data_IF_523501433675
#
_entry.id   IF_523501433675
#
_cell.length_a   1.000
_cell.length_b   1.000
_cell.length_c   1.000
_cell.angle_alpha   90.00
_cell.angle_beta   90.00
_cell.angle_gamma   90.00
#
_symmetry.space_group_name_H-M   'P 1'
#
loop_
_entity.id
_entity.type
_entity.pdbx_description
1 polymer ?
#
# COMPACT_ATOMS: atom_id res chain seq x y z
N UNK A 1 -33.01 -93.61 -3.28
CA UNK A 1 -32.24 -93.14 -3.98
C UNK A 1 -32.67 -91.77 -4.27
N UNK A 2 -31.70 -90.98 -3.50
CA UNK A 2 -31.96 -89.29 -3.39
C UNK A 2 -31.24 -88.37 -4.03
N UNK A 3 -31.83 -87.75 -5.10
CA UNK A 3 -31.20 -86.52 -5.54
C UNK A 3 -31.04 -85.30 -4.82
N UNK A 4 -29.46 -85.42 -4.94
CA UNK A 4 -28.92 -83.63 -4.63
C UNK A 4 -29.11 -82.40 -5.97
N UNK A 5 -30.11 -81.68 -5.76
CA UNK A 5 -29.96 -80.39 -6.71
C UNK A 5 -28.37 -79.64 -5.55
N UNK A 6 -27.61 -79.52 -6.91
CA UNK A 6 -26.64 -78.38 -6.52
C UNK A 6 -27.12 -77.01 -7.41
N UNK A 7 -27.13 -75.91 -6.47
CA UNK A 7 -27.59 -74.89 -6.95
C UNK A 7 -26.11 -73.99 -7.20
N UNK A 8 -25.89 -73.42 -8.74
CA UNK A 8 -24.58 -72.53 -8.67
C UNK A 8 -25.62 -71.24 -8.71
N UNK A 9 -24.78 -70.26 -7.62
CA UNK A 9 -25.20 -69.34 -7.21
C UNK A 9 -23.99 -68.61 -7.93
N UNK A 10 -24.52 -67.67 -8.79
CA UNK A 10 -23.80 -66.40 -9.71
C UNK A 10 -23.44 -65.21 -9.23
N UNK A 11 -22.27 -64.94 -8.55
CA UNK A 11 -22.53 -63.99 -7.73
C UNK A 11 -21.68 -62.55 -8.58
N UNK A 12 -22.70 -61.40 -9.40
CA UNK A 12 -22.44 -60.74 -9.85
C UNK A 12 -22.00 -59.46 -9.44
N UNK A 13 -20.39 -59.60 -9.11
CA UNK A 13 -19.69 -58.19 -8.60
C UNK A 13 -19.40 -56.76 -9.57
N UNK A 14 -20.60 -55.52 -9.51
CA UNK A 14 -20.79 -54.80 -9.48
C UNK A 14 -19.40 -53.86 -9.39
N UNK A 15 -18.65 -53.82 -9.76
CA UNK A 15 -17.48 -52.89 -9.88
C UNK A 15 -17.89 -51.03 -9.90
N UNK A 16 -18.39 -50.28 -9.10
CA UNK A 16 -18.39 -48.92 -9.10
C UNK A 16 -17.16 -48.39 -9.30
N UNK A 17 -16.72 -47.65 -9.98
CA UNK A 17 -15.89 -46.92 -10.63
C UNK A 17 -16.18 -45.58 -10.02
N UNK A 18 -15.52 -44.78 -8.60
CA UNK A 18 -15.88 -43.67 -8.10
C UNK A 18 -14.87 -43.11 -8.91
N UNK A 19 -15.30 -42.31 -10.05
CA UNK A 19 -14.76 -40.94 -10.73
C UNK A 19 -14.40 -39.64 -9.67
N UNK A 20 -13.13 -39.76 -9.66
CA UNK A 20 -12.95 -38.38 -8.75
C UNK A 20 -13.54 -37.11 -9.20
N UNK A 21 -14.16 -36.55 -8.91
CA UNK A 21 -14.46 -35.30 -9.04
C UNK A 21 -13.71 -33.95 -9.26
N UNK A 22 -13.53 -33.60 -10.28
CA UNK A 22 -12.23 -32.13 -10.67
C UNK A 22 -13.59 -31.53 -10.39
N UNK A 23 -12.74 -30.78 -8.88
CA UNK A 23 -12.99 -29.66 -8.46
C UNK A 23 -13.23 -28.32 -9.51
N UNK A 24 -14.14 -28.24 -10.67
CA UNK A 24 -14.27 -27.21 -11.41
C UNK A 24 -13.72 -26.29 -11.03
N UNK A 25 -12.88 -25.73 -11.08
CA UNK A 25 -12.40 -23.99 -11.01
C UNK A 25 -12.96 -22.97 -11.36
N UNK A 26 -14.36 -22.50 -11.11
CA UNK A 26 -14.65 -21.25 -11.65
C UNK A 26 -13.68 -20.08 -12.61
N UNK A 27 -14.15 -19.27 -13.01
CA UNK A 27 -12.99 -18.52 -13.64
C UNK A 27 -13.44 -17.58 -12.41
N UNK A 28 -11.71 -17.19 -12.09
CA UNK A 28 -11.39 -16.43 -10.95
C UNK A 28 -12.17 -14.60 -11.57
N UNK A 29 -12.84 -14.26 -10.63
CA UNK A 29 -13.09 -12.82 -10.59
C UNK A 29 -12.27 -12.22 -11.64
N UNK A 30 -12.61 -11.50 -12.59
CA UNK A 30 -11.30 -10.54 -13.72
C UNK A 30 -11.22 -9.53 -12.47
N UNK A 31 -10.19 -9.28 -12.02
CA UNK A 31 -9.36 -7.84 -11.00
C UNK A 31 -9.96 -6.46 -12.31
N UNK A 32 -11.13 -6.00 -11.13
CA UNK A 32 -10.86 -4.69 -11.86
C UNK A 32 -9.48 -3.83 -12.00
N UNK A 33 -9.28 -3.61 -12.99
CA UNK A 33 -8.10 -2.83 -13.31
C UNK A 33 -7.93 -1.87 -12.43
N UNK A 34 -7.37 -1.02 -11.70
CA UNK A 34 -7.57 -0.15 -10.73
C UNK A 34 -6.79 1.08 -12.09
N UNK A 35 -7.04 2.32 -12.06
CA UNK A 35 -6.24 3.21 -13.09
C UNK A 35 -5.32 3.45 -12.40
N UNK A 36 -4.03 4.21 -13.64
CA UNK A 36 -2.81 4.28 -12.83
C UNK A 36 -2.88 4.93 -11.74
N UNK A 37 -3.60 6.24 -11.80
CA UNK A 37 -3.06 7.04 -11.17
C UNK A 37 -3.91 6.66 -9.88
N UNK A 38 -4.82 5.87 -9.82
CA UNK A 38 -5.28 5.50 -8.27
C UNK A 38 -3.81 4.38 -7.63
N UNK A 39 -3.73 3.90 -8.49
CA UNK A 39 -2.69 2.83 -8.12
C UNK A 39 -1.35 3.73 -7.41
N UNK A 40 -1.02 4.47 -8.27
CA UNK A 40 -0.05 5.14 -7.70
C UNK A 40 -0.22 6.05 -5.96
N UNK A 41 -1.42 6.45 -6.26
CA UNK A 41 -2.07 6.86 -4.87
C UNK A 41 -1.97 5.69 -3.74
N UNK A 42 -2.62 4.96 -3.96
CA UNK A 42 -2.61 3.77 -2.71
C UNK A 42 -1.39 3.28 -2.61
N UNK A 43 -0.11 3.36 -3.33
CA UNK A 43 0.88 3.12 -3.34
C UNK A 43 1.99 4.89 -2.03
N UNK A 44 1.58 5.92 -1.93
CA UNK A 44 1.86 6.89 -1.49
C UNK A 44 2.47 6.60 -0.18
N UNK A 45 3.48 7.38 -0.01
CA UNK A 45 3.60 6.97 1.65
C UNK A 45 3.22 8.06 2.45
N UNK A 46 3.00 7.75 4.15
CA UNK A 46 1.92 8.96 4.70
C UNK A 46 3.09 8.63 5.84
N UNK A 47 3.33 9.56 7.09
CA UNK A 47 4.15 10.22 8.08
C UNK A 47 3.19 9.80 9.41
N UNK A 48 4.17 9.23 9.90
CA UNK A 48 3.24 8.40 11.23
C UNK A 48 3.85 8.85 12.93
N UNK A 49 3.43 9.98 13.92
CA UNK A 49 3.97 9.76 15.50
C UNK A 49 4.26 8.87 15.71
N UNK A 50 3.50 7.83 15.65
CA UNK A 50 3.30 6.49 16.30
C UNK A 50 2.77 4.83 15.27
N UNK A 51 3.14 3.86 16.65
CA UNK A 51 3.51 2.86 15.27
C UNK A 51 2.27 2.01 15.16
N UNK A 52 1.38 1.95 14.22
CA UNK A 52 0.17 1.39 14.00
C UNK A 52 0.05 -0.31 15.33
N UNK A 53 -0.92 0.09 16.06
CA UNK A 53 -1.23 -1.05 17.11
C UNK A 53 -1.68 -1.92 16.23
N UNK A 54 -1.48 -2.76 14.99
CA UNK A 54 -1.91 -3.84 13.99
C UNK A 54 -0.80 -5.11 14.82
N UNK A 55 -1.84 -5.95 14.89
CA UNK A 55 -1.25 -7.51 14.92
C UNK A 55 -1.46 -8.46 13.75
N UNK A 56 -2.01 -7.84 12.86
CA UNK A 56 -2.35 -8.70 11.48
C UNK A 56 -1.26 -8.32 10.60
N UNK A 57 -0.36 -9.38 10.61
CA UNK A 57 1.30 -9.61 9.37
C UNK A 57 1.16 -10.79 8.58
N UNK A 58 1.67 -10.40 7.81
CA UNK A 58 2.42 -11.63 6.82
C UNK A 58 2.85 -12.16 7.72
N UNK A 59 3.19 -13.47 7.79
CA UNK A 59 3.73 -14.51 8.14
C UNK A 59 4.40 -15.74 7.91
N UNK A 60 4.76 -15.51 6.88
CA UNK A 60 5.00 -16.50 5.42
C UNK A 60 4.83 -16.52 4.55
N UNK A 61 5.09 -17.45 3.81
CA UNK A 61 4.87 -17.82 2.22
C UNK A 61 4.52 -19.29 1.54
N UNK A 62 4.59 -19.81 0.92
CA UNK A 62 4.26 -20.98 0.22
C UNK A 62 5.23 -22.05 0.32
N UNK A 63 6.81 -21.52 0.16
CA UNK A 63 7.78 -22.13 -0.06
C UNK A 63 8.55 -22.72 1.45
N UNK A 64 9.02 -23.76 0.74
CA UNK A 64 9.19 -24.78 2.26
C UNK A 64 10.66 -24.15 2.90
N UNK A 65 11.61 -23.23 1.83
CA UNK A 65 12.56 -22.62 2.22
C UNK A 65 11.70 -21.44 2.37
N UNK A 66 12.13 -20.86 3.87
CA UNK A 66 11.69 -19.58 3.97
C UNK A 66 12.02 -18.45 3.24
N UNK A 67 10.98 -17.62 2.40
CA UNK A 67 11.72 -16.79 1.31
C UNK A 67 11.57 -15.45 2.14
N UNK A 68 12.26 -14.36 2.69
CA UNK A 68 12.38 -13.05 2.91
C UNK A 68 10.81 -12.01 2.19
N UNK A 69 10.89 -12.12 1.21
CA UNK A 69 10.83 -11.20 0.46
C UNK A 69 9.67 -11.86 -1.16
N UNK A 70 8.40 -11.38 -1.27
CA UNK A 70 7.11 -11.70 -2.04
C UNK A 70 6.95 -10.36 -2.99
N UNK A 71 6.72 -11.49 -4.32
CA UNK A 71 6.12 -10.65 -5.28
C UNK A 71 4.79 -10.96 -5.78
N UNK A 72 4.50 -9.81 -6.79
CA UNK A 72 2.71 -10.00 -7.31
C UNK A 72 3.03 -12.02 -7.75
N UNK A 73 1.68 -12.29 -7.44
CA UNK A 73 1.68 -13.50 -7.86
C UNK A 73 1.61 -14.74 -6.84
N UNK A 74 2.75 -14.44 -5.62
CA UNK A 74 3.27 -14.98 -4.56
C UNK A 74 2.12 -15.46 -3.66
N UNK A 75 2.53 -16.18 -2.91
CA UNK A 75 1.30 -16.69 -1.83
C UNK A 75 1.89 -16.28 -0.64
N UNK A 76 0.92 -15.59 0.43
CA UNK A 76 1.74 -15.43 1.62
C UNK A 76 0.27 -15.77 2.51
N UNK A 77 1.51 -16.01 3.83
CA UNK A 77 0.22 -16.38 4.86
C UNK A 77 0.09 -15.00 5.90
N UNK A 78 -1.38 -15.23 6.38
CA UNK A 78 -1.26 -13.73 7.64
C UNK A 78 -1.75 -14.63 8.82
N UNK A 79 -1.60 -14.50 9.60
CA UNK A 79 -1.39 -14.75 11.29
C UNK A 79 -2.76 -14.43 11.85
N UNK A 80 -3.80 -14.59 11.22
CA UNK A 80 -5.23 -14.75 11.43
C UNK A 80 -5.86 -15.45 10.61
N UNK A 81 -6.67 -16.04 11.24
CA UNK A 81 -8.06 -16.52 10.10
C UNK A 81 -9.46 -16.42 10.79
N UNK A 82 -10.30 -17.55 10.34
CA UNK A 82 -12.11 -16.98 10.89
C UNK A 82 -11.95 -16.82 11.86
N UNK A 83 -11.48 -17.13 13.04
CA UNK A 83 -10.99 -16.67 14.61
C UNK A 83 -11.23 -14.82 14.86
N UNK A 84 -10.07 -14.53 13.57
CA UNK A 84 -9.57 -13.19 13.25
C UNK A 84 -11.16 -12.37 12.75
N UNK A 85 -11.67 -13.15 12.23
CA UNK A 85 -12.79 -12.26 11.41
C UNK A 85 -12.32 -12.30 10.07
N UNK A 86 -10.98 -12.80 9.40
CA UNK A 86 -10.92 -13.08 7.72
C UNK A 86 -11.57 -14.04 7.34
N UNK A 87 -12.31 -13.55 5.81
CA UNK A 87 -13.03 -14.60 4.79
C UNK A 87 -12.22 -14.46 3.36
N UNK A 88 -12.80 -15.22 2.57
CA UNK A 88 -12.21 -16.03 1.37
C UNK A 88 -12.55 -14.58 0.59
N UNK A 89 -11.67 -13.77 -0.06
CA UNK A 89 -12.21 -12.21 -1.44
C UNK A 89 -12.01 -11.34 -0.25
N UNK A 90 -11.55 -11.66 0.44
CA UNK A 90 -11.44 -10.24 1.82
C UNK A 90 -9.81 -9.28 0.76
N UNK A 91 -9.68 -8.15 1.16
CA UNK A 91 -8.66 -7.54 0.58
C UNK A 91 -8.06 -6.75 1.74
N UNK A 92 -6.48 -6.57 1.22
CA UNK A 92 -5.67 -5.99 2.73
C UNK A 92 -4.60 -5.25 1.90
N UNK A 93 -4.13 -4.08 2.25
CA UNK A 93 -2.50 -3.59 2.44
C UNK A 93 -1.77 -4.48 3.13
N UNK A 94 -0.55 -4.34 2.18
CA UNK A 94 0.84 -4.90 3.33
C UNK A 94 1.50 -3.29 3.36
N UNK A 95 1.31 -2.96 4.63
CA UNK A 95 1.93 -1.97 4.99
C UNK A 95 3.55 -1.77 5.97
N UNK A 96 4.55 -1.32 5.89
CA UNK A 96 5.68 -1.20 6.25
C UNK A 96 5.81 0.24 7.02
N UNK A 97 5.98 0.36 8.55
CA UNK A 97 6.72 1.55 8.94
C UNK A 97 7.83 1.52 9.19
N UNK A 98 8.70 2.51 8.69
CA UNK A 98 10.76 2.55 8.48
C UNK A 98 10.35 4.18 9.32
N UNK A 99 11.37 3.18 10.36
CA UNK A 99 11.64 4.32 11.85
C UNK A 99 13.18 5.27 11.34
N UNK A 100 13.75 4.80 10.77
CA UNK A 100 15.14 5.45 10.85
C UNK A 100 15.05 6.81 9.64
N UNK A 101 15.07 7.72 10.35
CA UNK A 101 15.69 8.74 10.04
C UNK A 101 15.24 9.49 8.37
N UNK A 102 14.58 9.81 8.15
CA UNK A 102 14.06 10.02 6.41
C UNK A 102 13.20 11.08 6.88
N UNK A 103 12.32 11.32 7.41
CA UNK A 103 11.92 12.58 7.76
C UNK A 103 11.70 13.02 9.28
N UNK A 104 12.37 14.34 9.59
CA UNK A 104 12.66 15.08 10.54
C UNK A 104 11.47 16.56 10.78
N UNK A 105 10.68 16.10 11.85
CA UNK A 105 9.90 17.53 12.07
C UNK A 105 9.93 17.63 13.58
N UNK A 106 10.91 18.84 13.53
CA UNK A 106 11.07 19.56 14.79
C UNK A 106 12.32 18.94 15.55
N UNK A 107 11.97 18.09 17.09
CA UNK A 107 12.78 17.09 17.78
C UNK A 107 12.21 16.16 17.40
N UNK A 108 11.23 15.21 17.05
CA UNK A 108 10.68 14.19 16.76
C UNK A 108 10.99 13.45 15.33
N UNK A 109 11.13 12.15 15.30
CA UNK A 109 11.32 11.23 14.33
C UNK A 109 10.58 10.43 14.19
N UNK A 110 9.71 11.18 13.22
CA UNK A 110 8.37 10.20 13.06
C UNK A 110 8.61 9.35 12.76
N UNK A 111 7.84 7.64 12.06
CA UNK A 111 8.07 6.90 10.86
C UNK A 111 7.06 7.04 10.08
N UNK A 112 7.55 6.66 8.57
CA UNK A 112 7.26 6.76 7.31
C UNK A 112 6.42 5.67 7.29
N UNK A 113 5.35 5.37 7.04
CA UNK A 113 4.54 4.46 6.89
C UNK A 113 5.10 3.96 4.98
N UNK A 114 5.21 2.76 4.86
CA UNK A 114 5.02 2.47 3.27
C UNK A 114 3.94 1.50 2.84
N UNK A 115 3.54 1.73 1.94
CA UNK A 115 2.66 0.69 1.19
C UNK A 115 3.32 -0.42 0.29
N UNK A 116 3.43 -1.35 0.41
CA UNK A 116 4.24 -2.69 0.20
C UNK A 116 3.88 -3.18 -0.58
N UNK A 117 2.07 -3.19 -0.77
CA UNK A 117 1.30 -3.72 -1.74
C UNK A 117 -0.40 -4.08 -1.18
N UNK A 118 -0.79 -5.13 -2.18
CA UNK A 118 -2.26 -5.42 -1.56
C UNK A 118 -2.29 -6.99 -1.91
N UNK A 119 -2.68 -7.43 -0.81
CA UNK A 119 -3.21 -9.19 -0.97
C UNK A 119 -4.22 -9.34 -0.83
N UNK A 120 -5.26 -10.43 -1.35
CA UNK A 120 -6.38 -11.31 -1.52
C UNK A 120 -6.80 -12.47 -1.17
N UNK A 121 -7.22 -12.83 -0.52
CA UNK A 121 -7.60 -13.95 0.58
C UNK A 121 -8.21 -15.08 -0.48
N UNK A 122 -6.94 -16.03 -0.09
CA UNK A 122 -7.59 -17.04 -1.43
C UNK A 122 -7.85 -18.41 -0.71
N UNK A 123 -7.67 -18.89 0.83
CA UNK A 123 -8.31 -19.51 1.67
C UNK A 123 -8.37 -19.30 2.95
N UNK A 124 -8.83 -19.68 3.98
CA UNK A 124 -8.71 -19.45 5.19
C UNK A 124 -9.61 -20.66 6.49
N UNK A 125 -7.97 -20.90 7.11
CA UNK A 125 -8.18 -21.22 8.49
C UNK A 125 -8.67 -20.93 9.65
N UNK A 126 -8.79 -21.86 10.72
CA UNK A 126 -9.68 -21.26 11.94
C UNK A 126 -8.34 -20.08 12.31
N UNK A 127 -7.13 -20.55 12.60
CA UNK A 127 -6.09 -19.07 13.06
C UNK A 127 -5.36 -18.30 12.05
N UNK A 128 -5.22 -18.98 10.78
CA UNK A 128 -4.41 -18.54 9.26
C UNK A 128 -5.02 -18.35 7.85
N UNK A 129 -4.77 -17.73 7.15
CA UNK A 129 -4.97 -17.31 5.92
C UNK A 129 -4.17 -17.42 4.92
N UNK A 130 -4.53 -17.88 4.04
CA UNK A 130 -3.27 -17.63 2.67
C UNK A 130 -4.16 -16.63 1.24
N UNK A 131 -3.47 -16.03 1.53
CA UNK A 131 -3.62 -15.30 0.76
C UNK A 131 -2.66 -14.89 -0.66
N UNK A 132 -2.73 -14.62 -2.03
CA UNK A 132 -2.33 -14.11 -3.12
C UNK A 132 -1.94 -12.46 -3.13
N UNK A 133 -0.42 -12.26 -3.08
CA UNK A 133 -0.40 -10.50 -3.57
C UNK A 133 -0.50 -10.42 -5.34
N UNK A 134 -1.49 -9.48 -5.01
CA UNK A 134 -2.21 -9.11 -6.35
C UNK A 134 -1.63 -8.00 -7.01
N UNK A 135 -0.86 -7.09 -6.32
CA UNK A 135 0.05 -5.86 -6.36
C UNK A 135 0.99 -5.56 -4.96
N UNK A 136 2.15 -5.24 -6.03
CA UNK A 136 2.97 -4.54 -5.21
C UNK A 136 4.06 -3.04 -5.45
N UNK A 137 3.92 -2.58 -4.86
CA UNK A 137 4.44 -1.09 -4.95
C UNK A 137 6.05 -1.45 -4.20
N UNK A 138 6.10 -2.05 -3.82
CA UNK A 138 7.50 -2.33 -3.28
C UNK A 138 7.68 -4.06 -2.61
N UNK A 139 8.71 -4.87 -2.38
CA UNK A 139 8.48 -5.89 -1.97
C UNK A 139 8.00 -5.91 -0.64
N UNK A 140 6.68 -7.18 -0.89
CA UNK A 140 5.95 -7.67 0.35
C UNK A 140 7.11 -8.74 1.23
N UNK A 141 7.51 -7.94 2.34
CA UNK A 141 8.40 -8.73 3.33
C UNK A 141 7.77 -9.29 4.88
N UNK A 142 8.44 -10.49 4.84
CA UNK A 142 7.54 -10.81 6.53
C UNK A 142 7.82 -10.05 7.43
N UNK A 143 6.50 -9.80 8.21
CA UNK A 143 6.31 -9.44 8.98
C UNK A 143 5.82 -7.55 8.61
N UNK A 144 5.61 -7.33 7.28
CA UNK A 144 4.47 -6.14 7.05
C UNK A 144 3.14 -6.47 7.56
N UNK A 145 2.97 -5.07 8.54
CA UNK A 145 1.48 -5.36 8.80
C UNK A 145 0.40 -5.26 7.73
N UNK A 146 -0.56 -5.63 7.90
CA UNK A 146 -2.09 -5.35 7.61
C UNK A 146 -2.95 -4.72 7.71
N UNK A 147 -3.54 -4.15 7.08
CA UNK A 147 -4.76 -3.63 7.04
C UNK A 147 -6.07 -4.40 5.80
N UNK A 148 -7.14 -3.55 6.47
CA UNK A 148 -8.32 -3.91 5.15
C UNK A 148 -7.96 -2.61 4.18
N UNK A 149 -8.12 -3.18 2.94
CA UNK A 149 -7.85 -2.12 1.77
C UNK A 149 -9.49 -1.34 1.37
N UNK A 150 -9.02 -0.73 1.21
CA UNK A 150 -9.69 0.84 0.90
C UNK A 150 -9.24 1.73 -0.19
N UNK A 151 -9.78 1.63 -1.61
CA UNK A 151 -9.27 3.01 -2.49
C UNK A 151 -9.48 3.89 -2.09
N UNK A 152 -8.63 4.64 -2.53
CA UNK A 152 -8.37 6.08 -1.95
C UNK A 152 -8.96 6.78 -2.60
N UNK A 153 -9.20 8.03 -2.15
CA UNK A 153 -9.66 8.98 -3.28
C UNK A 153 -8.98 10.11 -3.46
N UNK A 154 -9.29 10.26 -4.96
CA UNK A 154 -8.39 11.60 -5.52
C UNK A 154 -9.21 12.70 -5.29
N UNK A 155 -8.12 13.46 -4.31
CA UNK A 155 -8.80 14.90 -3.97
C UNK A 155 -8.98 15.79 -5.46
N UNK A 156 -10.30 16.34 -5.35
CA UNK A 156 -10.92 17.49 -6.32
C UNK A 156 -9.16 18.89 -5.99
N UNK A 157 -9.06 19.22 -7.21
CA UNK A 157 -7.81 20.40 -6.91
C UNK A 157 -8.50 21.58 -6.21
N UNK A 158 -8.16 22.05 -5.52
CA UNK A 158 -8.55 23.55 -5.37
C UNK A 158 -8.24 24.60 -5.96
N UNK A 159 -9.58 25.70 -6.17
CA UNK A 159 -9.12 26.68 -7.16
C UNK A 159 -8.86 27.32 -7.06
N UNK A 160 -7.90 27.58 -5.81
CA UNK A 160 -6.77 28.69 -5.28
C UNK A 160 -5.55 28.74 -5.90
N UNK A 161 -5.08 29.66 -6.84
CA UNK A 161 -4.21 30.00 -7.59
C UNK A 161 -3.47 31.27 -7.74
N UNK A 162 -3.84 31.59 -6.65
CA UNK A 162 -2.74 33.11 -6.22
C UNK A 162 -1.35 32.61 -5.13
N UNK A 163 -0.43 33.86 -5.54
CA UNK A 163 1.00 33.15 -5.09
C UNK A 163 0.79 32.77 -2.66
N UNK A 164 1.62 32.09 -2.71
CA UNK A 164 2.28 31.63 -1.14
C UNK A 164 1.95 32.74 -0.52
N UNK A 165 1.96 32.68 0.46
CA UNK A 165 2.14 33.68 1.48
C UNK A 165 3.84 33.90 2.07
N UNK A 166 4.04 34.70 1.83
CA UNK A 166 5.64 35.03 1.89
C UNK A 166 6.00 34.76 3.55
N UNK A 167 6.77 34.10 3.28
CA UNK A 167 7.39 33.70 5.05
C UNK A 167 6.40 32.44 5.48
N UNK A 168 5.73 32.15 5.33
CA UNK A 168 4.68 30.66 5.64
C UNK A 168 4.80 29.78 4.51
N UNK A 169 6.10 28.96 4.91
CA UNK A 169 6.90 28.05 4.04
C UNK A 169 7.13 26.80 4.86
N UNK A 170 6.39 25.27 3.97
CA UNK A 170 6.71 24.54 5.10
C UNK A 170 7.90 24.21 4.06
N UNK A 171 8.61 22.60 4.42
CA UNK A 171 9.53 22.17 3.77
C UNK A 171 9.37 20.52 3.49
N UNK A 172 9.77 20.14 2.37
CA UNK A 172 10.13 19.22 2.03
C UNK A 172 10.87 18.51 2.93
N UNK A 173 10.47 16.93 3.90
CA UNK A 173 11.33 16.28 4.40
C UNK A 173 11.62 14.65 3.87
N UNK A 174 10.76 14.61 2.92
CA UNK A 174 11.48 13.33 2.36
C UNK A 174 10.21 12.83 1.20
N UNK A 175 10.21 12.05 0.42
CA UNK A 175 9.58 11.27 -0.31
C UNK A 175 9.52 9.75 -0.55
N UNK A 176 9.02 9.27 -1.91
CA UNK A 176 8.55 7.75 -1.82
C UNK A 176 9.79 7.43 -2.27
N UNK A 177 10.01 5.92 -1.91
CA UNK A 177 11.29 4.81 -2.80
C UNK A 177 12.96 5.25 -2.05
N UNK A 178 12.43 6.11 -0.79
CA UNK A 178 14.31 6.59 -0.36
C UNK A 178 14.77 7.24 -1.19
N UNK A 179 14.45 7.76 -2.34
CA UNK A 179 15.42 8.73 -3.19
C UNK A 179 15.65 10.01 -2.44
N UNK A 180 16.39 10.73 -2.95
CA UNK A 180 16.95 11.99 -2.46
C UNK A 180 16.61 13.46 -3.50
N UNK A 181 16.02 12.41 -4.72
CA UNK A 181 15.34 13.53 -6.05
C UNK A 181 14.19 12.99 -6.17
N UNK A 182 13.39 14.36 -6.22
CA UNK A 182 11.80 14.05 -6.66
C UNK A 182 11.66 15.06 -7.88
N UNK A 183 10.79 14.07 -8.92
CA UNK A 183 10.60 15.03 -9.38
C UNK A 183 8.57 14.96 -10.29
N UNK A 184 8.44 14.92 -11.59
CA UNK A 184 6.59 14.84 -11.72
C UNK A 184 6.53 13.19 -11.76
N UNK A 185 5.16 13.31 -11.16
CA UNK A 185 4.55 11.65 -10.63
C UNK A 185 5.00 11.38 -9.46
N UNK A 186 5.89 12.57 -8.80
CA UNK A 186 6.57 11.51 -7.37
C UNK A 186 5.44 12.12 -6.30
N UNK A 187 5.81 11.66 -5.39
CA UNK A 187 5.10 11.71 -3.79
C UNK A 187 6.31 12.33 -2.54
N UNK A 188 5.98 13.74 -2.18
CA UNK A 188 6.93 14.06 -1.17
C UNK A 188 6.57 14.37 0.11
N UNK A 189 6.78 14.23 0.96
CA UNK A 189 6.20 14.22 2.31
C UNK A 189 6.86 15.78 3.27
N UNK A 190 5.88 16.52 3.49
CA UNK A 190 5.92 18.00 4.34
C UNK A 190 5.56 18.20 5.55
N UNK A 191 6.35 18.99 6.15
CA UNK A 191 5.88 19.48 7.36
C UNK A 191 4.89 21.00 8.00
N UNK A 192 3.49 20.49 6.96
CA UNK A 192 2.67 21.33 7.07
C UNK A 192 1.51 20.47 6.97
N UNK A 193 0.24 20.30 7.57
CA UNK A 193 -0.54 19.42 7.82
C UNK A 193 -2.11 20.30 7.91
N UNK A 194 -2.71 19.74 8.46
CA UNK A 194 -4.29 20.55 8.92
C UNK A 194 -4.17 21.43 9.99
N UNK A 195 -3.52 21.39 10.71
CA UNK A 195 -3.43 22.75 11.71
C UNK A 195 -3.00 23.93 10.97
N UNK A 196 -1.91 23.94 9.81
CA UNK A 196 -1.35 25.16 9.59
C UNK A 196 -2.45 25.35 7.88
N UNK A 197 -3.43 24.85 8.46
CA UNK A 197 -4.73 25.03 6.79
C UNK A 197 -4.85 24.50 5.56
N UNK A 198 -3.61 23.08 5.33
CA UNK A 198 -3.95 22.24 4.32
C UNK A 198 -4.83 21.59 4.49
N UNK A 199 -5.59 21.53 3.25
CA UNK A 199 -6.80 20.55 3.26
C UNK A 199 -6.21 19.47 1.98
N UNK A 200 -6.87 18.44 1.67
CA UNK A 200 -6.65 17.51 0.22
C UNK A 200 -7.04 18.41 -0.96
N UNK A 201 -6.49 18.27 -1.99
CA UNK A 201 -6.48 18.74 -3.12
C UNK A 201 -5.76 20.55 -3.18
N UNK A 202 -5.33 20.82 -1.74
CA UNK A 202 -4.47 22.15 -1.82
C UNK A 202 -2.72 22.16 -2.72
N UNK A 203 -3.18 23.34 -3.37
CA UNK A 203 -1.96 23.09 -4.27
C UNK A 203 -1.03 24.13 -3.57
N UNK A 204 0.12 23.94 -4.33
CA UNK A 204 1.57 24.17 -3.49
C UNK A 204 2.52 24.40 -4.58
N UNK A 205 3.74 25.47 -4.50
CA UNK A 205 4.35 25.53 -4.58
C UNK A 205 5.72 25.04 -4.57
N UNK A 206 6.79 24.83 -5.54
CA UNK A 206 7.89 23.90 -4.61
C UNK A 206 9.07 25.05 -5.02
N UNK A 207 9.96 25.38 -3.95
CA UNK A 207 10.94 26.06 -4.23
C UNK A 207 12.50 25.70 -3.73
N UNK A 208 13.20 25.95 -4.15
CA UNK A 208 14.71 25.77 -4.13
C UNK A 208 15.14 27.07 -3.66
N UNK A 209 16.12 26.74 -2.39
CA UNK A 209 16.96 28.00 -1.92
C UNK A 209 18.53 27.60 -2.24
N UNK A 210 19.34 28.64 -3.45
CA UNK A 210 20.08 28.20 -4.02
C UNK A 210 21.71 28.31 -3.03
N UNK A 211 20.86 29.07 -1.85
CA UNK A 211 21.92 29.69 -0.39
C UNK A 211 22.83 30.60 -1.21
N UNK A 212 22.20 31.42 -1.82
CA UNK A 212 22.72 32.77 -2.76
C UNK A 212 22.37 33.83 -2.02
N UNK A 213 23.51 34.90 -2.00
CA UNK A 213 23.09 36.23 -1.53
C UNK A 213 21.97 36.73 -1.81
N UNK A 214 21.13 37.89 -0.73
CA UNK A 214 19.69 38.08 -0.71
C UNK A 214 18.58 37.02 -0.60
N UNK A 215 18.81 35.89 -0.28
CA UNK A 215 18.01 34.58 0.36
C UNK A 215 17.15 34.52 -0.67
N UNK A 216 16.97 34.84 -2.09
CA UNK A 216 15.86 34.55 -3.07
C UNK A 216 15.89 32.78 -3.17
N UNK A 217 14.44 32.63 -3.24
CA UNK A 217 14.07 31.41 -3.53
C UNK A 217 13.40 31.03 -4.83
N UNK A 218 13.94 30.08 -5.58
CA UNK A 218 13.61 29.60 -6.75
C UNK A 218 12.33 28.98 -6.75
N UNK A 219 11.23 29.21 -7.82
CA UNK A 219 10.32 28.26 -8.02
C UNK A 219 10.87 27.28 -9.09
N UNK A 220 10.39 25.92 -8.45
CA UNK A 220 11.12 24.55 -9.68
C UNK A 220 10.00 23.84 -9.31
N UNK A 221 8.91 24.03 -8.83
CA UNK A 221 7.51 22.53 -9.19
C UNK A 221 6.61 23.28 -8.60
N UNK A 222 5.42 22.67 -8.96
CA UNK A 222 3.89 22.80 -7.84
C UNK A 222 3.61 21.02 -7.96
N UNK A 223 2.46 21.32 -6.67
CA UNK A 223 2.02 19.89 -6.34
C UNK A 223 0.46 20.13 -5.86
N UNK A 224 0.14 19.35 -5.08
CA UNK A 224 -1.33 19.13 -4.86
C UNK A 224 -1.14 18.26 -3.62
N UNK A 225 -1.71 18.50 -2.43
CA UNK A 225 -2.22 17.75 -1.31
C UNK A 225 -3.32 16.71 -1.88
N UNK A 226 -2.37 15.08 -1.39
CA UNK A 226 -3.27 14.27 -1.73
C UNK A 226 -3.44 13.47 -0.22
N UNK A 227 -3.00 13.35 1.06
CA UNK A 227 -3.16 12.72 2.12
C UNK A 227 -2.56 13.68 3.37
N UNK A 228 -3.32 14.31 3.79
CA UNK A 228 -3.42 15.49 5.13
C UNK A 228 -3.57 14.76 6.75
N UNK A 229 -2.63 14.72 7.25
CA UNK A 229 -2.91 14.54 8.80
C UNK A 229 -2.06 16.02 9.71
N UNK A 230 -2.36 15.53 11.06
CA UNK A 230 -2.25 16.93 11.84
C UNK A 230 -1.67 18.28 11.42
N UNK A 231 -0.37 17.65 11.43
CA UNK A 231 1.47 18.31 11.22
C UNK A 231 2.06 18.42 10.14
N UNK A 232 1.63 17.12 9.29
CA UNK A 232 2.36 16.53 8.34
C UNK A 232 0.89 16.22 6.37
N UNK A 233 1.48 16.30 5.62
CA UNK A 233 0.93 16.15 4.57
C UNK A 233 1.63 15.42 3.17
N UNK A 234 1.26 14.40 2.60
CA UNK A 234 1.77 13.92 1.46
C UNK A 234 1.65 14.41 0.45
N UNK A 235 2.02 15.17 -0.57
CA UNK A 235 2.26 15.92 -1.75
C UNK A 235 1.94 14.88 -3.13
N UNK A 236 1.75 15.19 -3.98
CA UNK A 236 1.80 14.60 -5.42
C UNK A 236 2.45 15.67 -6.78
N UNK A 237 3.55 15.45 -6.84
CA UNK A 237 4.13 16.28 -7.62
C UNK A 237 3.68 16.35 -9.17
N UNK A 238 3.09 17.80 -9.52
CA UNK A 238 2.56 17.94 -10.36
C UNK A 238 3.27 18.27 -11.96
N UNK A 239 4.13 19.01 -11.36
CA UNK A 239 5.33 20.00 -12.04
C UNK A 239 6.52 20.12 -11.77
N UNK A 240 7.61 19.59 -12.22
CA UNK A 240 8.95 20.05 -11.94
C UNK A 240 9.80 20.46 -13.20
N UNK A 241 10.72 21.43 -13.03
CA UNK A 241 11.44 21.83 -13.91
C UNK A 241 13.10 21.69 -13.49
N UNK A 242 13.51 21.75 -11.76
CA UNK A 242 14.43 20.86 -11.68
C UNK A 242 14.40 19.96 -10.49
N UNK A 243 15.13 19.12 -10.06
CA UNK A 243 15.20 18.00 -9.32
C UNK A 243 14.61 18.69 -7.52
N UNK A 244 13.36 18.53 -7.24
CA UNK A 244 12.70 18.48 -6.05
C UNK A 244 14.03 17.92 -4.78
N UNK A 245 14.39 18.26 -3.64
CA UNK A 245 15.09 17.64 -2.39
C UNK A 245 14.21 17.56 -1.32
N UNK A 246 14.85 17.08 -0.20
CA UNK A 246 14.61 17.37 1.08
C UNK A 246 15.45 18.26 1.55
N UNK A 247 14.71 19.60 2.41
CA UNK A 247 15.19 20.63 2.66
C UNK A 247 14.36 21.74 1.86
N UNK A 248 13.68 21.25 0.42
CA UNK A 248 13.15 22.79 0.02
C UNK A 248 12.38 23.29 0.56
N UNK A 249 11.50 24.19 0.16
CA UNK A 249 10.56 24.62 0.44
C UNK A 249 9.30 24.34 -0.07
N UNK A 250 8.27 24.85 0.62
CA UNK A 250 6.75 24.53 0.25
C UNK A 250 6.23 25.70 0.64
N UNK A 251 5.36 26.51 -0.35
CA UNK A 251 4.61 27.17 -0.30
C UNK A 251 2.93 27.32 -0.61
N UNK A 252 1.57 26.56 0.27
CA UNK A 252 0.91 26.81 -0.01
C UNK A 252 -0.11 27.84 -1.18
N UNK A 253 -0.56 27.50 -2.14
CA UNK A 253 -0.97 28.86 -2.88
C UNK A 253 -2.75 29.28 -2.05
N UNK A 254 -2.81 30.29 -1.97
CA UNK A 254 -3.96 31.22 -1.93
C UNK A 254 -5.03 31.63 -2.77
#
# INVERSE_FOLDING_TARGET
>A
MTRLKVFLGTCTFVLTIALPAVAQRGPAPAATSLSPDLISLACAPAITYEMPAVSLRVSGGQESMPRQVHAPGDLVTINAGTRGGITVGQEFYTRRVLTSGEARVGRTNPGTIRTTGWIRVWAVDEDMSLATITHACETVDLGDYVEPFALPTVPALSPLTGPPERGNYGLVLSGQDRRTQFGRGDYLLINRGSTQGVTAGARFVVYHDKKTPGNFLFQIGEAVAVDVKTDTATLHVLSAIDAIAAGDYVGMRK
#
